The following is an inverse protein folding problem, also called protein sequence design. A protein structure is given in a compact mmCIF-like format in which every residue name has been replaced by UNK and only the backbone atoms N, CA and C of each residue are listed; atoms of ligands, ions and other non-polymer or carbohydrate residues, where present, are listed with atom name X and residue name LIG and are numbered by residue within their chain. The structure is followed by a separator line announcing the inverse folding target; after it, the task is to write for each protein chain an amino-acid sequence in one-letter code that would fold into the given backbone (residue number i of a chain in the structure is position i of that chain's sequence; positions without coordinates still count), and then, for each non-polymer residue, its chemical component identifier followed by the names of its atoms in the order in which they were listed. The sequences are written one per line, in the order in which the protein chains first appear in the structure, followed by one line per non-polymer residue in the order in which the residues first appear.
data_IF_010765220218
#
_entry.id   IF_010765220218
#
_cell.length_a   1.000
_cell.length_b   1.000
_cell.length_c   1.000
_cell.angle_alpha   90.00
_cell.angle_beta   90.00
_cell.angle_gamma   90.00
#
_symmetry.space_group_name_H-M   'P 1'
#
loop_
_entity.id
_entity.type
_entity.pdbx_description
1 polymer ?
#
# COMPACT_ATOMS: atom_id res chain seq x y z
N UNK A 1 15.90 14.56 12.92
CA UNK A 1 15.26 15.71 11.23
C UNK A 1 15.84 16.85 11.76
N UNK A 2 16.58 17.34 10.83
CA UNK A 2 16.75 18.68 11.00
C UNK A 2 15.27 19.88 10.41
N UNK A 3 15.51 21.13 10.57
CA UNK A 3 14.63 21.82 10.10
C UNK A 3 14.25 22.09 8.90
N UNK A 4 15.54 22.29 7.67
CA UNK A 4 15.66 21.73 6.47
C UNK A 4 14.41 20.57 5.94
N UNK A 5 14.50 19.39 6.30
CA UNK A 5 13.80 18.55 5.63
C UNK A 5 12.67 18.75 6.31
N UNK A 6 12.19 19.04 7.51
CA UNK A 6 10.74 19.22 7.87
C UNK A 6 10.29 20.23 7.18
N UNK A 7 10.93 21.28 6.80
CA UNK A 7 10.31 22.17 5.45
C UNK A 7 9.85 22.09 4.25
N UNK A 8 10.88 20.95 3.59
CA UNK A 8 11.39 20.21 2.50
C UNK A 8 9.67 19.35 2.64
N UNK A 9 9.30 18.65 3.50
CA UNK A 9 8.16 17.52 3.84
C UNK A 9 7.19 18.04 3.89
N UNK A 10 6.55 19.44 4.42
CA UNK A 10 5.68 20.53 4.87
C UNK A 10 5.61 20.93 3.39
N UNK A 11 6.18 21.10 2.91
CA UNK A 11 6.35 22.11 0.64
C UNK A 11 5.84 20.88 0.31
N UNK A 12 6.07 19.22 0.23
CA UNK A 12 5.49 18.43 -0.68
C UNK A 12 4.65 18.18 -0.92
N UNK A 13 4.01 17.96 1.43
CA UNK A 13 2.39 17.73 1.25
C UNK A 13 1.87 19.09 0.99
N UNK A 14 2.21 20.61 1.14
CA UNK A 14 1.80 21.39 0.55
C UNK A 14 1.28 21.63 -0.66
N UNK A 15 2.28 21.38 -1.52
CA UNK A 15 1.92 21.83 -3.16
C UNK A 15 1.27 20.54 -3.59
N UNK A 16 1.03 19.03 -3.31
CA UNK A 16 0.43 17.83 -3.50
C UNK A 16 -1.09 18.47 -2.99
N UNK A 17 -1.41 18.89 -1.64
CA UNK A 17 -2.62 19.03 -1.01
C UNK A 17 -3.27 20.70 -2.16
N UNK A 18 -2.45 21.70 -2.51
CA UNK A 18 -2.87 22.65 -3.00
C UNK A 18 -3.13 21.85 -5.07
N UNK A 19 -2.55 20.84 -5.07
CA UNK A 19 -2.59 20.44 -6.47
C UNK A 19 -3.98 19.76 -6.53
N UNK A 20 -4.41 19.05 -5.42
CA UNK A 20 -5.55 18.49 -5.14
C UNK A 20 -6.95 19.20 -5.51
N UNK A 21 -6.93 20.40 -5.11
CA UNK A 21 -7.98 21.37 -5.21
C UNK A 21 -7.97 22.28 -5.97
N UNK A 22 -7.03 22.33 -7.05
CA UNK A 22 -7.29 23.08 -7.65
C UNK A 22 -8.10 22.69 -9.17
N UNK A 23 -8.38 23.80 -9.84
CA UNK A 23 -8.69 24.03 -11.22
C UNK A 23 -7.67 23.20 -12.42
N UNK A 24 -8.41 22.28 -13.42
CA UNK A 24 -7.53 21.89 -14.20
C UNK A 24 -6.16 22.94 -14.74
N UNK A 25 -6.65 23.93 -15.09
CA UNK A 25 -5.49 24.99 -15.91
C UNK A 25 -4.17 25.38 -14.68
N UNK A 26 -4.78 25.66 -13.31
CA UNK A 26 -3.87 26.02 -12.44
C UNK A 26 -2.86 24.49 -11.46
N UNK A 27 -3.76 23.36 -11.50
CA UNK A 27 -3.70 21.89 -11.61
C UNK A 27 -2.32 21.51 -12.36
N UNK A 28 -1.66 21.90 -13.55
CA UNK A 28 -0.59 21.58 -14.33
C UNK A 28 0.58 22.28 -13.54
N UNK A 29 0.48 23.39 -12.80
CA UNK A 29 1.87 23.98 -12.72
C UNK A 29 1.89 23.69 -11.02
N UNK A 30 0.99 23.17 -10.45
CA UNK A 30 1.05 22.89 -8.87
C UNK A 30 1.40 21.05 -8.77
N UNK A 31 0.91 20.30 -9.85
CA UNK A 31 1.75 18.98 -10.09
C UNK A 31 3.35 19.27 -10.63
N UNK A 32 3.82 20.04 -11.28
CA UNK A 32 4.88 20.70 -11.55
C UNK A 32 5.79 20.68 -10.59
N UNK A 33 5.39 21.45 -10.00
CA UNK A 33 6.10 22.20 -8.68
C UNK A 33 6.31 21.06 -7.55
N UNK A 34 5.20 20.35 -7.09
CA UNK A 34 5.14 18.75 -6.48
C UNK A 34 6.26 18.25 -6.64
N UNK A 35 6.34 17.36 -8.15
CA UNK A 35 7.35 16.48 -9.00
C UNK A 35 8.78 16.84 -8.33
N UNK A 36 9.02 18.79 -8.58
CA UNK A 36 10.47 19.23 -8.71
C UNK A 36 10.67 19.14 -7.06
N UNK A 37 9.57 19.51 -5.72
CA UNK A 37 10.01 19.43 -4.35
C UNK A 37 10.31 18.04 -3.71
N UNK A 38 9.61 17.11 -4.47
CA UNK A 38 9.50 15.80 -4.26
C UNK A 38 10.76 15.19 -4.68
N UNK A 39 11.44 15.63 -5.78
CA UNK A 39 12.89 15.29 -6.36
C UNK A 39 13.89 15.60 -5.27
N UNK A 40 13.49 16.70 -5.18
CA UNK A 40 14.55 17.94 -3.96
C UNK A 40 14.48 16.98 -2.92
N UNK A 41 13.47 16.73 -2.00
CA UNK A 41 13.25 16.16 -0.65
C UNK A 41 14.43 14.95 -0.62
N UNK A 42 13.42 13.97 -2.05
CA UNK A 42 14.06 12.43 -2.43
C UNK A 42 16.22 12.41 -2.74
N UNK A 43 16.37 14.10 -2.88
CA UNK A 43 17.92 13.74 -3.27
C UNK A 43 18.37 14.44 -1.11
N UNK A 44 17.49 14.50 -1.02
CA UNK A 44 18.13 15.14 0.09
C UNK A 44 18.35 14.32 1.19
N UNK A 45 17.13 13.40 1.45
CA UNK A 45 17.12 12.07 2.45
C UNK A 45 18.21 11.02 1.99
N UNK A 46 19.22 10.65 2.80
CA UNK A 46 19.72 9.48 2.28
C UNK A 46 19.16 8.31 2.23
N UNK A 47 19.21 7.56 1.14
CA UNK A 47 18.77 6.25 1.40
C UNK A 47 18.90 5.65 2.27
N UNK A 48 20.15 5.85 3.09
CA UNK A 48 21.05 4.91 4.49
C UNK A 48 19.93 4.83 5.84
N UNK A 49 19.53 5.68 5.54
CA UNK A 49 18.15 6.26 6.95
C UNK A 49 17.29 5.72 6.48
N UNK A 50 16.73 4.80 5.39
CA UNK A 50 15.29 4.50 5.36
C UNK A 50 15.14 2.78 6.51
N UNK A 51 14.17 2.49 6.64
CA UNK A 51 14.06 1.51 7.30
C UNK A 51 14.14 0.13 6.92
N UNK A 52 14.03 -0.07 5.63
CA UNK A 52 14.13 -1.04 4.42
C UNK A 52 15.89 -1.04 3.95
N UNK A 53 16.72 -0.51 3.93
CA UNK A 53 17.87 0.14 3.20
C UNK A 53 19.23 -1.40 3.52
N UNK A 54 18.92 -1.55 4.73
CA UNK A 54 19.79 -3.00 5.39
C UNK A 54 19.07 -4.03 4.69
N UNK A 55 18.08 -4.30 4.85
CA UNK A 55 17.54 -5.54 4.10
C UNK A 55 18.11 -5.80 2.74
N UNK A 56 17.59 -4.83 1.78
CA UNK A 56 17.96 -4.39 0.50
C UNK A 56 19.32 -4.57 0.13
N UNK A 57 20.10 -4.12 0.87
CA UNK A 57 21.53 -3.96 0.39
C UNK A 57 22.09 -5.76 1.56
N UNK A 58 21.70 -6.32 1.90
CA UNK A 58 21.90 -7.65 2.79
C UNK A 58 20.85 -8.84 1.67
N UNK A 59 20.12 -8.40 0.96
CA UNK A 59 19.31 -9.34 0.36
C UNK A 59 20.24 -10.22 -1.26
N UNK A 60 20.18 -11.48 -1.17
CA UNK A 60 20.47 -12.12 -2.47
C UNK A 60 19.62 -12.26 -3.17
N UNK A 61 20.12 -11.47 -4.84
CA UNK A 61 18.71 -11.69 -5.73
C UNK A 61 19.15 -12.07 -6.69
N UNK A 62 19.72 -13.46 -6.94
CA UNK A 62 19.64 -14.42 -7.50
C UNK A 62 18.74 -15.09 -8.25
N UNK A 63 18.23 -15.10 -9.52
CA UNK A 63 16.78 -16.17 -9.82
C UNK A 63 17.25 -17.26 -9.87
N UNK A 64 16.27 -17.52 -8.73
CA UNK A 64 16.44 -19.04 -8.47
C UNK A 64 14.88 -19.31 -9.04
N UNK A 65 14.71 -20.53 -8.97
CA UNK A 65 12.96 -20.99 -9.15
C UNK A 65 12.09 -20.73 -7.93
N UNK A 66 12.59 -20.76 -6.84
CA UNK A 66 11.85 -20.42 -5.14
C UNK A 66 11.92 -19.16 -5.23
N UNK A 67 12.97 -18.02 -5.65
CA UNK A 67 12.61 -16.56 -6.04
C UNK A 67 11.64 -16.07 -6.96
N UNK A 68 11.48 -16.85 -7.90
CA UNK A 68 10.69 -16.23 -9.17
C UNK A 68 9.14 -16.07 -8.39
N UNK A 69 9.11 -17.13 -7.26
CA UNK A 69 7.42 -16.99 -6.86
C UNK A 69 7.29 -15.73 -5.32
N UNK A 70 8.41 -15.25 -5.27
CA UNK A 70 8.58 -14.65 -3.65
C UNK A 70 8.75 -13.13 -4.38
N UNK A 71 9.92 -12.96 -5.04
CA UNK A 71 10.20 -11.36 -5.90
C UNK A 71 10.61 -11.27 -6.99
N UNK A 72 9.77 -11.88 -7.67
CA UNK A 72 9.97 -11.85 -9.11
C UNK A 72 10.22 -10.73 -9.76
N UNK A 73 9.51 -9.29 -9.52
CA UNK A 73 9.60 -8.07 -10.01
C UNK A 73 10.84 -7.77 -9.86
N UNK A 74 10.82 -7.53 -8.59
CA UNK A 74 11.91 -6.65 -7.56
C UNK A 74 13.47 -7.26 -8.07
N UNK A 75 13.53 -8.82 -8.62
CA UNK A 75 14.38 -9.14 -8.82
C UNK A 75 15.27 -9.27 -10.32
N UNK A 76 14.10 -9.13 -11.35
CA UNK A 76 14.38 -9.06 -12.14
C UNK A 76 14.65 -7.29 -12.49
N UNK A 77 14.02 -6.45 -12.25
CA UNK A 77 14.42 -4.84 -11.93
C UNK A 77 15.88 -4.81 -11.18
N UNK A 78 16.17 -5.54 -10.21
CA UNK A 78 17.74 -5.31 -9.92
C UNK A 78 18.55 -5.78 -10.76
N UNK A 79 18.53 -6.98 -11.25
CA UNK A 79 19.26 -7.41 -12.39
C UNK A 79 19.76 -6.82 -13.16
N UNK A 80 18.58 -6.35 -13.65
CA UNK A 80 18.53 -5.18 -15.10
C UNK A 80 19.67 -4.11 -14.67
N UNK A 81 19.83 -3.58 -13.25
CA UNK A 81 20.32 -2.75 -13.28
C UNK A 81 21.76 -3.21 -12.50
N UNK A 82 22.18 -4.20 -12.17
CA UNK A 82 22.92 -4.78 -12.23
C UNK A 82 23.71 -4.92 -12.96
N UNK A 83 23.38 -5.61 -13.99
CA UNK A 83 23.80 -5.59 -15.72
C UNK A 83 24.73 -4.42 -16.22
N UNK A 84 24.10 -3.28 -15.66
CA UNK A 84 24.88 -2.09 -16.02
C UNK A 84 25.93 -1.70 -15.10
N UNK A 85 25.84 -1.88 -13.46
CA UNK A 85 26.78 -0.94 -12.66
C UNK A 85 27.72 -2.07 -12.37
N UNK A 86 27.40 -3.24 -11.76
CA UNK A 86 28.23 -4.27 -11.82
C UNK A 86 28.73 -4.01 -10.21
N UNK A 87 27.52 -3.31 -9.43
CA UNK A 87 27.53 -2.53 -8.32
C UNK A 87 26.38 -3.03 -7.47
N UNK A 88 25.98 -3.67 -6.34
CA UNK A 88 25.37 -4.38 -5.65
C UNK A 88 24.31 -2.69 -4.68
N UNK A 89 25.28 -2.08 -4.29
CA UNK A 89 24.93 -0.21 -3.46
C UNK A 89 24.82 0.32 -4.97
N UNK A 90 24.77 0.20 -5.85
CA UNK A 90 24.70 1.43 -7.01
C UNK A 90 23.59 0.96 -7.80
N UNK A 91 22.99 -0.31 -7.54
CA UNK A 91 22.33 -0.95 -8.15
C UNK A 91 20.39 -0.91 -7.29
N UNK A 92 20.84 -1.06 -6.11
CA UNK A 92 19.99 -0.99 -4.76
C UNK A 92 19.59 0.41 -4.93
N UNK A 93 20.52 1.90 -4.97
CA UNK A 93 20.18 3.24 -5.43
C UNK A 93 19.38 3.37 -6.30
N UNK A 94 19.58 2.91 -7.21
CA UNK A 94 18.50 3.18 -8.87
C UNK A 94 17.47 2.66 -8.68
N UNK A 95 17.54 1.42 -7.80
CA UNK A 95 15.74 0.71 -7.51
C UNK A 95 15.40 1.64 -6.76
N UNK A 96 15.98 2.33 -5.61
CA UNK A 96 15.27 3.35 -4.93
C UNK A 96 14.38 4.94 -6.01
N UNK A 97 15.63 5.28 -6.47
CA UNK A 97 15.13 5.74 -7.72
C UNK A 97 14.57 5.59 -8.63
N UNK A 98 14.07 4.23 -9.26
CA UNK A 98 13.13 4.16 -9.90
C UNK A 98 11.73 3.85 -9.01
N UNK A 99 11.33 3.06 -7.80
CA UNK A 99 10.69 3.29 -7.14
C UNK A 99 9.83 4.43 -6.79
N UNK A 100 10.55 5.61 -6.40
CA UNK A 100 10.46 7.02 -6.52
C UNK A 100 9.97 7.36 -8.01
N UNK A 101 10.50 7.34 -8.95
CA UNK A 101 9.68 7.91 -10.43
C UNK A 101 8.41 6.56 -10.17
N UNK A 102 8.14 5.70 -10.04
CA UNK A 102 7.00 5.16 -10.44
C UNK A 102 5.72 5.40 -9.25
N UNK A 103 6.18 5.69 -8.00
CA UNK A 103 5.05 5.92 -7.20
C UNK A 103 4.69 7.66 -7.30
N UNK A 104 5.95 8.39 -7.72
CA UNK A 104 5.66 10.05 -7.96
C UNK A 104 4.45 9.98 -9.21
N UNK A 105 4.78 9.29 -10.31
CA UNK A 105 3.94 8.70 -11.21
C UNK A 105 2.56 8.32 -11.19
N UNK A 106 2.56 7.62 -10.02
CA UNK A 106 0.95 7.18 -9.26
C UNK A 106 0.23 8.31 -8.42
N UNK A 107 0.93 9.06 -7.55
CA UNK A 107 0.71 10.73 -6.98
C UNK A 107 -0.03 11.34 -8.16
N UNK A 108 1.02 12.00 -9.25
CA UNK A 108 0.50 12.75 -10.42
C UNK A 108 -0.84 12.07 -10.94
N UNK A 109 -1.10 10.66 -11.47
CA UNK A 109 -2.14 10.10 -12.01
C UNK A 109 -3.60 9.94 -10.86
N UNK A 110 -3.35 10.70 -9.47
CA UNK A 110 -4.26 9.73 -8.38
C UNK A 110 -4.97 11.34 -8.64
N UNK A 111 -3.90 12.67 -8.93
CA UNK A 111 -4.33 13.37 -8.83
C UNK A 111 -5.66 14.21 -10.01
N UNK A 112 -5.47 13.45 -11.10
CA UNK A 112 -6.06 13.64 -12.02
C UNK A 112 -7.21 12.44 -12.11
N UNK A 113 -7.93 11.57 -11.10
CA UNK A 113 -8.79 10.62 -10.74
C UNK A 113 -9.59 11.51 -10.30
N UNK A 114 -10.91 11.13 -10.85
CA UNK A 114 -12.72 11.36 -10.10
C UNK A 114 -12.29 11.15 -8.73
N UNK A 115 -11.59 10.78 -8.01
CA UNK A 115 -11.64 10.37 -6.48
C UNK A 115 -11.86 11.71 -5.32
N UNK A 116 -12.49 11.62 -4.43
CA UNK A 116 -12.89 12.96 -4.10
C UNK A 116 -11.01 13.32 -3.46
N UNK A 117 -10.90 14.76 -2.99
CA UNK A 117 -9.71 15.50 -3.16
C UNK A 117 -9.53 15.23 -1.54
N UNK A 118 -10.22 14.86 -0.59
CA UNK A 118 -9.91 14.65 0.96
C UNK A 118 -9.58 13.14 0.93
N UNK A 119 -10.09 12.35 0.27
CA UNK A 119 -9.24 10.94 -0.11
C UNK A 119 -7.83 10.85 -0.45
N UNK A 120 -7.76 11.54 -1.86
CA UNK A 120 -6.49 11.68 -1.96
C UNK A 120 -5.54 11.81 -1.63
N UNK A 121 -5.97 13.01 -0.69
CA UNK A 121 -4.82 13.63 0.60
C UNK A 121 -4.76 12.82 1.97
N UNK A 122 -5.68 11.57 2.37
CA UNK A 122 -5.40 10.58 2.96
C UNK A 122 -4.73 9.27 2.82
N UNK A 123 -4.94 9.14 1.24
CA UNK A 123 -4.23 7.89 0.77
C UNK A 123 -2.40 8.54 1.06
N UNK A 124 -2.20 9.81 0.36
CA UNK A 124 -1.31 10.66 -0.19
C UNK A 124 -0.55 10.63 1.53
N UNK A 125 -1.08 11.24 2.44
CA UNK A 125 -0.26 11.05 3.69
C UNK A 125 -0.08 9.94 4.50
N UNK A 126 -1.08 8.70 4.08
CA UNK A 126 -0.37 7.48 4.88
C UNK A 126 0.62 6.43 4.37
N UNK A 127 0.55 6.90 2.56
CA UNK A 127 1.12 6.12 1.82
C UNK A 127 2.62 6.66 1.04
N UNK A 128 2.54 8.08 1.17
CA UNK A 128 3.47 8.54 0.10
C UNK A 128 5.33 8.10 0.69
N UNK A 129 5.44 8.15 2.03
CA UNK A 129 6.80 7.61 2.77
C UNK A 129 6.89 6.47 2.52
N UNK A 130 6.01 5.58 3.03
CA UNK A 130 6.50 4.12 2.38
C UNK A 130 6.66 3.53 1.49
N UNK A 131 5.52 3.98 -0.02
CA UNK A 131 5.76 3.46 -1.41
C UNK A 131 6.90 4.33 -1.85
N UNK A 132 7.36 5.13 -1.61
CA UNK A 132 8.53 6.25 -2.32
C UNK A 132 9.39 5.85 -1.63
N UNK A 133 10.12 5.48 -0.39
CA UNK A 133 11.37 5.52 0.35
C UNK A 133 11.64 4.08 1.14
N UNK A 134 10.73 3.13 1.27
CA UNK A 134 10.58 2.55 1.89
C UNK A 134 10.25 0.65 1.13
N UNK A 135 9.15 0.83 0.32
CA UNK A 135 8.70 -0.65 0.35
C UNK A 135 8.90 -1.10 -1.00
N UNK A 136 10.27 -0.98 -1.81
CA UNK A 136 10.58 -1.81 -2.85
C UNK A 136 9.96 -2.49 -3.48
N UNK A 137 9.28 -3.34 -2.23
CA UNK A 137 8.93 -5.13 -2.84
C UNK A 137 7.58 -4.32 -3.20
N UNK A 138 7.01 -3.84 -1.94
CA UNK A 138 5.50 -4.25 -2.18
C UNK A 138 4.82 -2.64 -2.82
N UNK A 139 5.35 -1.61 -2.97
CA UNK A 139 5.12 -0.07 -3.06
C UNK A 139 4.37 -0.20 -4.76
N UNK A 140 4.66 -0.94 -5.24
CA UNK A 140 4.37 -1.03 -6.87
C UNK A 140 2.94 -1.77 -7.10
N UNK A 141 3.06 -2.99 -6.05
CA UNK A 141 2.18 -3.74 -5.88
C UNK A 141 0.66 -3.16 -5.56
N UNK A 142 1.42 -2.44 -4.36
CA UNK A 142 -0.22 -1.66 -4.03
C UNK A 142 -0.91 -0.58 -4.57
N UNK A 143 0.21 0.31 -5.10
CA UNK A 143 -0.29 1.14 -6.41
C UNK A 143 -0.71 0.68 -7.50
N UNK A 144 -0.36 -0.70 -8.42
CA UNK A 144 -1.51 -1.66 -9.07
C UNK A 144 -2.61 -1.89 -8.43
N UNK A 145 -2.29 -2.42 -7.36
CA UNK A 145 -3.40 -2.41 -6.78
C UNK A 145 -5.13 -1.62 -6.53
N UNK A 146 -4.20 -0.37 -5.91
CA UNK A 146 -5.42 0.87 -5.98
C UNK A 146 -6.10 1.22 -7.51
N UNK A 147 -4.96 0.93 -8.54
CA UNK A 147 -5.41 1.62 -9.75
C UNK A 147 -6.69 0.28 -10.52
N UNK A 148 -6.39 -1.16 -9.98
CA UNK A 148 -7.44 -1.95 -10.18
C UNK A 148 -8.83 -1.28 -9.41
N UNK A 149 -8.36 -1.05 -8.39
CA UNK A 149 -9.69 -0.95 -7.44
C UNK A 149 -10.54 0.36 -8.10
N UNK A 150 -9.48 1.67 -8.54
CA UNK A 150 -9.90 2.55 -9.14
C UNK A 150 -11.18 2.29 -10.78
N UNK A 151 -10.51 1.47 -11.34
CA UNK A 151 -11.15 1.32 -12.91
C UNK A 151 -12.68 0.02 -12.48
N UNK A 152 -11.94 -1.05 -11.50
CA UNK A 152 -13.43 -1.67 -11.14
C UNK A 152 -14.35 -0.96 -10.85
N UNK A 153 -14.30 0.39 -9.44
CA UNK A 153 -15.07 0.73 -8.75
C UNK A 153 -15.96 2.05 -9.68
N UNK A 154 -14.57 2.67 -10.01
CA UNK A 154 -15.41 4.26 -10.58
C UNK A 154 -15.26 4.37 -11.99
N UNK A 155 -14.64 3.23 -13.10
CA UNK A 155 -15.14 2.93 -13.95
C UNK A 155 -15.80 1.93 -14.68
N UNK A 156 -15.94 0.99 -13.75
CA UNK A 156 -17.14 -0.13 -14.06
C UNK A 156 -15.84 -1.31 -15.01
N UNK A 157 -14.66 -1.31 -14.71
CA UNK A 157 -13.29 -1.76 -16.32
C UNK A 157 -12.80 -2.49 -15.29
N UNK A 158 -13.08 -3.76 -15.68
CA UNK A 158 -12.37 -4.71 -15.10
C UNK A 158 -10.93 -5.03 -15.78
N UNK A 159 -9.64 -5.03 -15.71
CA UNK A 159 -8.30 -5.82 -16.53
C UNK A 159 -7.79 -6.87 -15.90
N UNK A 160 -7.94 -8.32 -16.38
CA UNK A 160 -7.50 -9.14 -15.78
C UNK A 160 -5.85 -8.67 -15.48
N UNK A 161 -4.82 -8.30 -16.94
CA UNK A 161 -3.64 -7.83 -16.70
C UNK A 161 -2.81 -7.21 -15.22
N UNK A 162 -4.07 -5.66 -14.89
CA UNK A 162 -3.71 -5.17 -13.89
C UNK A 162 -3.81 -5.53 -12.67
N UNK A 163 -5.08 -6.53 -12.76
CA UNK A 163 -5.17 -7.68 -11.57
C UNK A 163 -3.91 -8.46 -11.23
N UNK A 164 -3.23 -9.46 -12.09
CA UNK A 164 -2.24 -9.90 -12.60
C UNK A 164 -0.66 -9.44 -11.78
N UNK A 165 -0.65 -8.13 -12.38
CA UNK A 165 0.90 -7.71 -12.26
C UNK A 165 0.93 -7.18 -10.45
N UNK A 166 0.01 -6.83 -9.90
CA UNK A 166 0.37 -6.98 -8.28
C UNK A 166 0.91 -8.16 -8.13
N UNK A 167 1.10 -9.36 -8.26
CA UNK A 167 1.44 -10.20 -7.94
C UNK A 167 3.16 -10.66 -8.14
N UNK A 168 3.31 -10.38 -9.15
CA UNK A 168 5.12 -9.93 -10.03
C UNK A 168 5.66 -9.47 -8.67
N UNK A 169 5.11 -8.14 -8.51
CA UNK A 169 5.80 -7.46 -7.40
C UNK A 169 5.43 -7.99 -5.87
N UNK A 170 4.27 -8.48 -5.58
CA UNK A 170 4.44 -9.00 -3.87
C UNK A 170 3.08 -10.01 -3.78
N UNK A 171 3.42 -11.24 -3.80
CA UNK A 171 2.25 -12.36 -3.98
C UNK A 171 1.30 -12.13 -2.60
N UNK A 172 1.34 -11.29 -1.87
CA UNK A 172 0.34 -10.98 -1.02
C UNK A 172 -1.27 -10.41 -1.77
N UNK A 173 -1.00 -10.06 -2.78
CA UNK A 173 -1.94 -9.39 -3.34
C UNK A 173 -2.83 -10.37 -4.22
N UNK A 174 -3.01 -11.38 -3.97
CA UNK A 174 -3.47 -12.69 -4.56
C UNK A 174 -4.81 -12.56 -4.07
N UNK A 175 -4.51 -11.85 -2.41
CA UNK A 175 -6.08 -11.74 -1.56
C UNK A 175 -7.11 -10.92 -2.74
N UNK A 176 -6.45 -9.88 -3.43
CA UNK A 176 -7.19 -8.92 -4.30
C UNK A 176 -8.21 -9.99 -4.84
N UNK A 177 -7.19 -11.22 -5.55
CA UNK A 177 -7.36 -11.63 -6.89
C UNK A 177 -8.43 -12.44 -6.20
N UNK A 178 -8.17 -13.12 -5.22
CA UNK A 178 -9.35 -14.13 -4.67
C UNK A 178 -10.74 -13.32 -3.82
N UNK A 179 -10.52 -12.05 -4.00
CA UNK A 179 -11.72 -11.23 -3.61
C UNK A 179 -12.41 -10.80 -4.40
N UNK A 180 -11.56 -10.53 -5.61
CA UNK A 180 -12.54 -10.67 -6.96
C UNK A 180 -13.10 -11.02 -7.53
N UNK A 181 -12.38 -12.69 -7.59
CA UNK A 181 -12.37 -14.08 -8.65
C UNK A 181 -14.14 -14.61 -8.22
N UNK A 182 -14.12 -14.13 -6.53
CA UNK A 182 -14.97 -14.91 -5.67
C UNK A 182 -16.48 -14.36 -6.67
N UNK A 183 -16.88 -13.04 -6.82
CA UNK A 183 -18.11 -12.44 -7.80
C UNK A 183 -18.55 -12.80 -8.70
N UNK A 184 -17.26 -14.13 -9.72
CA UNK A 184 -18.07 -14.71 -10.77
C UNK A 184 -18.54 -16.36 -10.45
N UNK A 185 -17.72 -16.28 -9.09
CA UNK A 185 -18.32 -18.13 -8.61
C UNK A 185 -19.39 -18.07 -8.07
N UNK A 186 -20.17 -19.57 -7.96
CA UNK A 186 -21.40 -19.30 -6.93
C UNK A 186 -21.02 -19.79 -5.26
N UNK A 187 -22.05 -18.78 -4.90
CA UNK A 187 -21.61 -18.47 -3.15
C UNK A 187 -21.17 -19.88 -2.49
N UNK A 188 -21.55 -20.89 -2.34
CA UNK A 188 -20.54 -22.27 -1.61
C UNK A 188 -19.14 -22.35 -2.25
N UNK A 189 -18.80 -22.35 -3.27
CA UNK A 189 -17.24 -22.30 -3.91
C UNK A 189 -16.52 -20.57 -3.60
N UNK A 190 -17.09 -20.12 -3.20
CA UNK A 190 -16.46 -18.76 -2.51
C UNK A 190 -15.75 -19.08 -1.65
N UNK A 191 -16.42 -19.51 -0.28
CA UNK A 191 -15.61 -19.56 0.88
C UNK A 191 -14.64 -20.73 0.95
N UNK A 192 -14.33 -21.95 -0.33
CA UNK A 192 -13.55 -22.68 -0.27
C UNK A 192 -12.54 -21.56 -1.05
N UNK A 193 -12.73 -21.24 -2.13
CA UNK A 193 -12.06 -20.20 -3.10
C UNK A 193 -10.60 -19.30 -1.85
N UNK A 194 -11.70 -18.79 -0.97
CA UNK A 194 -10.88 -18.11 0.02
C UNK A 194 -9.98 -18.97 1.23
N UNK A 195 -10.79 -19.66 1.71
CA UNK A 195 -9.70 -20.83 2.18
C UNK A 195 -8.88 -21.45 1.73
N UNK A 196 -8.64 -21.99 0.55
CA UNK A 196 -7.67 -22.23 -0.40
C UNK A 196 -6.87 -21.22 -0.67
N UNK A 197 -7.24 -19.56 -1.01
CA UNK A 197 -6.53 -18.72 -1.20
C UNK A 197 -5.36 -18.21 0.15
N UNK A 198 -5.77 -18.54 1.45
CA UNK A 198 -5.78 -18.15 2.87
C UNK A 198 -4.11 -19.32 2.60
N UNK A 199 -4.82 -20.98 2.26
CA UNK A 199 -3.87 -21.85 2.69
C UNK A 199 -2.64 -21.72 1.53
N UNK A 200 -2.61 -21.10 0.32
CA UNK A 200 -1.90 -21.20 -0.54
C UNK A 200 -0.69 -20.04 -0.17
N UNK A 201 -1.21 -18.94 0.64
CA UNK A 201 -0.42 -17.67 0.96
C UNK A 201 0.72 -18.67 2.60
N UNK A 202 -0.31 -19.05 2.96
CA UNK A 202 0.29 -20.08 4.37
C UNK A 202 1.38 -21.17 4.18
N UNK A 203 1.23 -21.80 2.86
CA UNK A 203 1.79 -22.69 2.04
C UNK A 203 3.18 -22.31 1.53
N UNK A 204 3.09 -21.11 0.31
CA UNK A 204 4.15 -20.41 0.25
C UNK A 204 4.89 -19.98 0.98
N UNK A 205 4.48 -19.48 2.18
CA UNK A 205 5.89 -19.27 3.35
C UNK A 205 6.78 -19.84 3.80
N UNK A 206 6.58 -21.35 2.90
CA UNK A 206 7.67 -22.55 3.45
C UNK A 206 9.02 -22.85 2.05
N UNK A 207 9.90 -21.72 2.80
CA UNK A 207 10.94 -22.54 2.41
C UNK A 207 10.71 -23.56 3.61
N UNK A 208 11.20 -24.74 3.65
CA UNK A 208 11.04 -25.96 4.43
C UNK A 208 9.64 -26.42 5.00
N UNK A 209 8.75 -26.84 4.68
CA UNK A 209 8.48 -28.41 4.91
C UNK A 209 8.77 -29.11 6.01
N UNK A 210 9.62 -28.45 6.71
CA UNK A 210 9.71 -28.91 8.28
C UNK A 210 8.61 -28.63 8.78
N UNK A 211 7.86 -29.19 9.44
CA UNK A 211 6.38 -28.99 10.46
C UNK A 211 7.25 -27.97 11.74
N UNK A 212 8.78 -28.84 12.59
CA UNK A 212 9.59 -27.76 13.04
C UNK A 212 9.90 -26.55 12.86
N UNK A 213 9.67 -26.18 11.91
CA UNK A 213 9.91 -24.36 11.37
C UNK A 213 8.85 -23.72 11.65
N UNK A 214 8.03 -24.54 11.12
CA UNK A 214 6.76 -23.29 11.29
C UNK A 214 6.41 -23.59 12.55
N UNK A 215 6.23 -24.89 13.29
CA UNK A 215 5.81 -25.02 14.85
C UNK A 215 7.14 -24.24 15.19
N UNK A 216 7.98 -23.97 14.73
CA UNK A 216 9.44 -22.86 15.77
C UNK A 216 9.42 -21.19 15.31
N UNK A 217 8.49 -20.92 13.79
CA UNK A 217 8.27 -19.59 13.62
C UNK A 217 6.95 -19.47 14.96
N UNK A 218 5.93 -20.08 14.84
CA UNK A 218 4.29 -19.85 15.29
C UNK A 218 5.27 -19.96 16.91
N UNK A 219 5.93 -20.96 17.06
CA UNK A 219 6.41 -20.80 18.64
C UNK A 219 7.35 -19.56 18.94
N UNK A 220 8.20 -19.08 18.42
CA UNK A 220 8.90 -17.96 18.49
C UNK A 220 8.22 -17.19 18.17
N UNK A 221 6.74 -16.83 17.43
CA UNK A 221 6.14 -15.89 17.72
C UNK A 221 4.89 -15.44 18.77
N UNK A 222 5.11 -17.09 19.45
CA UNK A 222 3.77 -17.11 20.46
C UNK A 222 5.08 -17.11 21.83
N UNK A 223 5.93 -17.27 21.69
CA UNK A 223 6.84 -17.95 23.17
C UNK A 223 7.71 -16.34 23.15
N UNK A 224 7.64 -15.00 22.52
CA UNK A 224 7.56 -13.22 22.63
C UNK A 224 6.40 -12.88 22.25
N UNK A 225 5.52 -13.12 23.17
CA UNK A 225 4.65 -12.26 23.74
C UNK A 225 5.04 -11.34 23.04
N UNK A 226 4.31 -10.89 21.61
CA UNK A 226 4.32 -9.76 21.16
C UNK A 226 3.18 -8.91 22.36
N UNK A 227 3.41 -7.96 22.50
CA UNK A 227 2.90 -7.22 23.57
C UNK A 227 2.67 -5.86 22.26
N UNK A 228 0.79 -6.45 21.91
CA UNK A 228 0.06 -5.60 21.36
C UNK A 228 0.41 -4.08 21.69
N UNK A 229 1.34 -3.16 20.65
CA UNK A 229 1.23 -1.99 21.34
C UNK A 229 0.12 -1.52 20.73
N UNK A 230 -0.42 -0.10 21.55
CA UNK A 230 -1.33 0.51 21.72
C UNK A 230 -1.52 0.96 20.42
N UNK A 231 -0.46 1.54 19.63
CA UNK A 231 -0.33 1.88 18.27
C UNK A 231 -1.29 0.73 17.39
N UNK A 232 -1.13 -0.58 17.47
CA UNK A 232 -1.74 -1.60 16.66
C UNK A 232 -3.45 -1.76 17.44
N UNK A 233 -3.88 -1.41 18.41
CA UNK A 233 -5.01 -1.55 19.01
C UNK A 233 -5.42 -0.61 18.33
N UNK A 234 -5.37 0.32 18.56
CA UNK A 234 -5.57 2.05 17.61
C UNK A 234 -5.69 1.99 16.23
N UNK A 235 -5.08 1.03 15.28
CA UNK A 235 -4.93 0.47 14.10
C UNK A 235 -6.36 -0.06 13.74
N UNK A 236 -6.38 -1.00 14.84
CA UNK A 236 -7.68 -2.10 14.36
C UNK A 236 -8.72 -1.25 14.85
N UNK A 237 -9.13 -0.22 15.80
CA UNK A 237 -10.16 0.52 16.03
C UNK A 237 -10.53 1.16 14.84
N UNK A 238 -9.79 1.98 13.88
CA UNK A 238 -9.55 2.39 12.76
C UNK A 238 -9.70 1.65 11.88
N UNK A 239 -9.58 0.37 11.92
CA UNK A 239 -10.17 -0.12 10.25
C UNK A 239 -11.05 -1.09 10.70
N UNK A 240 -11.35 -0.89 11.74
CA UNK A 240 -13.08 -1.63 12.48
C UNK A 240 -13.88 -0.38 12.04
N UNK A 241 -13.79 0.89 12.06
CA UNK A 241 -14.51 1.99 11.62
C UNK A 241 -14.91 2.67 10.14
N UNK A 242 -13.82 1.85 9.32
CA UNK A 242 -13.49 1.91 8.29
C UNK A 242 -14.32 0.82 7.62
N UNK A 243 -14.39 -0.72 7.93
CA UNK A 243 -15.20 -1.77 7.86
C UNK A 243 -16.59 -1.88 7.98
N UNK A 244 -17.27 -0.75 9.39
CA UNK A 244 -18.48 -0.30 9.31
C UNK A 244 -19.22 0.65 8.46
N UNK A 245 -18.54 1.73 7.95
CA UNK A 245 -18.87 2.79 7.15
C UNK A 245 -18.88 1.94 5.92
N UNK A 246 -17.86 1.09 5.86
CA UNK A 246 -18.34 0.81 4.16
C UNK A 246 -19.17 -0.38 3.79
N UNK A 247 -19.66 -1.12 5.07
CA UNK A 247 -20.83 -1.83 4.83
C UNK A 247 -21.88 -1.16 4.69
N UNK A 248 -22.18 0.64 5.50
CA UNK A 248 -23.29 1.18 4.97
C UNK A 248 -23.24 1.57 3.46
N UNK A 249 -22.15 2.09 2.85
CA UNK A 249 -21.98 2.32 1.27
C UNK A 249 -22.31 1.30 0.61
N UNK A 250 -21.41 -0.34 1.02
CA UNK A 250 -21.78 -1.11 -0.02
C UNK A 250 -23.20 -2.20 0.31
N UNK A 251 -24.10 -1.11 1.03
CA UNK A 251 -24.97 -2.71 1.28
C UNK A 251 -26.05 -3.06 -0.06
N UNK A 252 -26.10 -1.58 -0.85
CA UNK A 252 -27.02 -2.13 -2.22
C UNK A 252 -26.22 -2.79 -3.56
N UNK A 253 -24.56 -2.74 -3.40
CA UNK A 253 -24.03 -3.22 -4.15
C UNK A 253 -23.58 -4.58 -3.76
N UNK A 254 -23.92 -5.96 -3.93
CA UNK A 254 -23.87 -7.12 -3.37
C UNK A 254 -22.11 -7.74 -3.40
N UNK A 255 -21.90 -7.19 -5.00
CA UNK A 255 -20.63 -7.94 -5.15
C UNK A 255 -19.46 -6.61 -4.40
N UNK A 256 -19.18 -5.33 -4.21
CA UNK A 256 -18.69 -4.50 -2.93
C UNK A 256 -18.33 -4.88 -1.92
N UNK A 257 -19.79 -5.27 -1.59
CA UNK A 257 -19.84 -5.79 0.05
C UNK A 257 -19.10 -6.99 0.29
N UNK A 258 -19.04 -7.99 -0.66
CA UNK A 258 -18.21 -9.60 -0.73
C UNK A 258 -16.89 -9.02 -0.58
N UNK A 259 -16.17 -7.82 -1.17
CA UNK A 259 -14.71 -7.91 -1.56
C UNK A 259 -14.44 -6.85 -0.15
N UNK A 260 -15.62 -5.79 0.12
CA UNK A 260 -15.11 -5.25 1.77
C UNK A 260 -14.96 -6.55 2.80
N UNK A 261 -15.69 -7.82 2.78
CA UNK A 261 -15.92 -8.47 3.87
C UNK A 261 -14.57 -9.20 3.50
N UNK A 262 -14.18 -9.71 2.42
CA UNK A 262 -13.20 -10.69 2.08
C UNK A 262 -11.98 -10.14 2.41
N UNK A 263 -11.51 -8.69 1.72
CA UNK A 263 -10.27 -8.17 2.61
C UNK A 263 -10.59 -7.95 4.20
N UNK A 264 -11.64 -7.40 4.84
CA UNK A 264 -11.35 -7.58 6.02
C UNK A 264 -11.18 -8.62 6.72
N UNK A 265 -12.16 -9.83 6.38
CA UNK A 265 -11.79 -10.84 6.96
C UNK A 265 -10.26 -11.61 7.20
N UNK A 266 -9.41 -11.28 5.64
CA UNK A 266 -8.26 -11.50 5.90
C UNK A 266 -7.27 -10.79 6.41
N UNK A 267 -7.84 -10.03 6.99
CA UNK A 267 -6.81 -8.58 7.63
C UNK A 267 -7.20 -9.21 8.97
N UNK A 268 -8.14 -9.66 9.15
CA UNK A 268 -8.77 -9.87 11.11
C UNK A 268 -7.48 -11.67 11.33
N UNK A 269 -8.10 -12.33 10.59
CA UNK A 269 -6.99 -13.69 10.08
C UNK A 269 -5.54 -13.15 10.19
N UNK A 270 -5.18 -12.19 9.24
CA UNK A 270 -3.52 -11.66 9.77
C UNK A 270 -3.10 -11.17 11.20
N UNK A 271 -4.49 -10.72 11.39
CA UNK A 271 -4.10 -9.66 12.58
C UNK A 271 -3.72 -11.00 13.88
N UNK A 272 -4.76 -11.70 13.91
CA UNK A 272 -4.34 -13.11 15.18
C UNK A 272 -2.99 -13.70 14.78
N UNK A 273 -2.71 -14.17 13.74
CA UNK A 273 -1.30 -14.60 12.84
C UNK A 273 0.11 -14.02 13.91
N UNK A 274 -0.28 -12.49 12.87
CA UNK A 274 1.50 -12.04 13.36
C UNK A 274 0.90 -10.13 13.30
N UNK A 275 0.95 -9.61 13.67
CA UNK A 275 1.15 -8.00 13.15
C UNK A 275 1.89 -7.46 11.95
N UNK A 276 2.81 -8.00 11.52
CA UNK A 276 3.24 -7.86 10.19
C UNK A 276 2.43 -7.96 8.60
N UNK A 277 1.74 -9.40 8.55
CA UNK A 277 1.24 -9.94 7.49
C UNK A 277 -0.36 -8.65 8.03
N UNK A 278 -0.57 -8.47 9.02
CA UNK A 278 -2.16 -7.72 9.49
C UNK A 278 -1.79 -6.49 8.64
N UNK A 279 -0.66 -5.93 8.98
CA UNK A 279 -0.12 -4.48 8.20
C UNK A 279 -0.82 -4.46 6.80
N UNK A 280 -0.02 -5.44 6.18
CA UNK A 280 0.14 -5.85 4.56
C UNK A 280 -1.56 -5.90 4.24
N UNK A 281 -2.54 -6.50 5.12
CA UNK A 281 -3.64 -6.61 4.98
C UNK A 281 -4.50 -5.57 4.61
N UNK A 282 -4.41 -4.83 5.75
CA UNK A 282 -4.52 -3.22 6.14
C UNK A 282 -4.59 -2.51 5.25
N UNK A 283 -3.44 -2.21 4.31
CA UNK A 283 -3.39 -1.71 3.18
C UNK A 283 -4.39 -2.05 2.34
N UNK A 284 -3.74 -3.29 1.70
CA UNK A 284 -5.05 -3.26 0.68
C UNK A 284 -6.39 -3.24 1.12
N UNK A 285 -6.91 -3.56 2.26
CA UNK A 285 -7.97 -2.78 2.55
C UNK A 285 -8.51 -1.29 2.67
N UNK A 286 -7.30 -0.59 2.76
CA UNK A 286 -7.57 1.16 2.69
C UNK A 286 -7.52 1.16 1.39
N UNK A 287 -6.96 0.51 0.89
CA UNK A 287 -6.83 1.09 -0.77
C UNK A 287 -8.38 0.88 -1.43
N UNK A 288 -8.72 -0.17 -0.73
CA UNK A 288 -10.27 -0.38 -1.80
C UNK A 288 -11.19 0.08 -0.69
N UNK A 289 -11.23 0.80 0.62
CA UNK A 289 -12.03 1.41 0.86
C UNK A 289 -11.92 3.25 0.36
N UNK A 290 -10.55 3.81 0.05
CA UNK A 290 -10.31 5.08 -0.48
C UNK A 290 -11.42 4.60 -2.04
N UNK A 291 -11.11 3.99 -2.71
CA UNK A 291 -11.44 4.00 -3.96
C UNK A 291 -13.00 3.84 -3.76
N UNK A 292 -13.94 3.43 -2.85
CA UNK A 292 -15.20 3.53 -3.23
C UNK A 292 -16.09 4.55 -2.70
N UNK A 293 -16.73 4.82 -4.23
CA UNK A 293 -17.59 6.25 -4.54
C UNK A 293 -18.72 6.53 -3.03
N UNK A 294 -18.81 7.48 -2.60
CA UNK A 294 -19.33 8.16 -1.48
C UNK A 294 -20.77 8.20 -2.15
N UNK A 295 -21.58 7.40 -1.43
CA UNK A 295 -23.27 7.06 -1.33
C UNK A 295 -23.77 8.39 -0.61
N UNK A 296 -24.15 9.34 -0.95
CA UNK A 296 -24.45 10.74 -0.86
C UNK A 296 -25.47 10.35 0.44
N UNK A 297 -25.20 10.20 1.78
CA UNK A 297 -25.37 11.65 2.72
C UNK A 297 -25.83 12.84 2.21
N UNK A 298 -27.32 12.52 1.87
CA UNK A 298 -27.41 14.11 1.41
C UNK A 298 -26.99 15.03 2.19
N UNK A 299 -25.78 16.34 1.76
CA UNK A 299 -25.39 16.96 3.13
C UNK A 299 -24.17 17.86 2.56
N UNK A 300 -24.56 18.84 2.75
CA UNK A 300 -23.13 19.95 2.83
C UNK A 300 -22.41 19.68 3.42
N UNK A 301 -22.74 19.25 4.75
CA UNK A 301 -21.80 19.51 6.05
C UNK A 301 -20.90 18.11 6.04
N UNK A 302 -20.58 17.32 5.66
CA UNK A 302 -19.49 16.47 5.60
C UNK A 302 -18.47 16.98 4.70
N UNK A 303 -18.36 17.87 3.91
CA UNK A 303 -17.61 18.27 3.24
C UNK A 303 -17.18 19.36 3.74
N UNK A 304 -17.68 19.97 5.10
CA UNK A 304 -16.62 20.97 5.63
C UNK A 304 -16.05 20.89 6.97
N UNK A 305 -16.22 19.34 7.77
CA UNK A 305 -15.50 18.33 8.13
C UNK A 305 -14.07 17.92 8.15
N UNK A 306 -14.37 17.21 6.58
CA UNK A 306 -13.51 16.59 6.20
C UNK A 306 -12.26 17.73 5.53
N UNK A 307 -12.54 19.08 5.28
CA UNK A 307 -11.80 20.51 5.14
C UNK A 307 -11.01 20.80 6.66
N UNK A 308 -11.85 20.44 7.74
CA UNK A 308 -11.37 20.83 8.93
C UNK A 308 -9.89 19.96 9.09
N UNK A 309 -10.23 18.45 8.96
CA UNK A 309 -9.19 17.54 9.10
C UNK A 309 -8.12 17.64 8.53
N UNK A 310 -8.13 18.52 7.55
CA UNK A 310 -6.86 19.09 6.56
C UNK A 310 -5.17 18.66 6.94
N UNK A 311 -5.59 19.38 8.09
CA UNK A 311 -4.31 19.84 9.21
C UNK A 311 -4.05 18.55 10.06
N UNK A 312 -4.70 17.47 10.70
CA UNK A 312 -4.66 16.41 10.76
C UNK A 312 -3.92 15.17 9.89
N UNK A 313 -4.01 16.07 9.02
CA UNK A 313 -3.27 14.53 7.66
C UNK A 313 -1.74 15.44 6.95
N UNK A 314 -1.63 16.96 7.44
CA UNK A 314 -0.27 16.83 7.61
C UNK A 314 0.87 16.56 8.79
N UNK A 315 0.28 16.90 9.89
CA UNK A 315 0.68 15.36 10.65
C UNK A 315 0.96 14.03 11.12
N UNK A 316 -0.33 13.70 10.33
CA UNK A 316 0.02 12.20 9.97
C UNK A 316 0.94 11.48 8.92
N UNK A 317 1.40 12.76 7.90
CA UNK A 317 2.39 12.93 6.85
C UNK A 317 3.37 12.95 7.05
N UNK A 318 3.70 13.86 8.44
CA UNK A 318 5.32 14.49 9.36
C UNK A 318 5.40 12.85 10.21
N UNK A 319 4.32 12.50 10.56
CA UNK A 319 4.67 11.36 11.34
C UNK A 319 5.44 10.07 10.79
N UNK A 320 4.49 9.77 9.74
CA UNK A 320 4.81 8.95 8.75
C UNK A 320 6.33 8.79 7.93
N UNK A 321 6.48 9.73 8.18
CA UNK A 321 8.56 10.77 7.49
C UNK A 321 9.21 9.90 9.32
N UNK A 322 8.57 10.35 9.95
CA UNK A 322 9.27 10.51 11.21
C UNK A 322 9.79 8.71 11.63
N UNK A 323 8.68 7.99 11.36
CA UNK A 323 8.12 6.22 11.94
C UNK A 323 9.09 5.83 11.13
N UNK A 324 9.32 6.21 9.53
CA UNK A 324 9.93 5.51 8.43
C UNK A 324 11.59 5.50 8.44
N UNK A 325 11.84 6.59 9.28
CA UNK A 325 12.92 6.78 8.95
C UNK A 325 14.05 7.27 10.34
N UNK A 326 13.54 7.40 11.15
CA UNK A 326 14.37 7.36 12.69
C UNK A 326 14.03 6.49 13.83
N UNK A 327 13.56 5.27 13.55
CA UNK A 327 13.27 4.05 14.54
C UNK A 327 14.11 3.51 14.78
#
# INVERSE_FOLDING_TARGET
MDIYTLLLIILVFSTYYFAAISNKRLQIYKILLFVVVSLILRTTVPFEISADYNLYTSMSYELSINELFKNFGINIIYQGFFYFTESKILSVHLFFWFNFIISTVFYVWLLKTSIKFYKKIAIFSITYFLFTYILLKNGMAYELVFIFFYLYINKNRTYLSILFAPILFHFSSIVVIFSHLTIYINTKKRVIGLIIGIVILLLFKSDYISSSLFLDKINRYSKHAYNFSLYDFLWLIFLISCFITTIRKTKLNKNLLQVNILLFTAYILAYITNPAPAYRMSLYYLLFYFNLPIIILKGKEESNIFKGLNFIWILIFIFSFIETHYK
#
